data_IF_533366157979
#
_entry.id   IF_533366157979
#
_cell.length_a   1.000
_cell.length_b   1.000
_cell.length_c   1.000
_cell.angle_alpha   90.00
_cell.angle_beta   90.00
_cell.angle_gamma   90.00
#
_symmetry.space_group_name_H-M   'P 1'
#
loop_
_entity.id
_entity.type
_entity.pdbx_description
1 polymer ?
#
# COMPACT_ATOMS: atom_id res chain seq x y z
N UNK A 1 -7.41 -13.81 -21.51
CA UNK A 1 -7.43 -13.80 -19.96
C UNK A 1 -6.71 -12.05 -20.41
N UNK A 2 -7.06 -11.25 -19.52
CA UNK A 2 -6.30 -9.76 -19.74
C UNK A 2 -5.23 -9.92 -19.10
N UNK A 3 -4.57 -9.28 -20.06
CA UNK A 3 -2.58 -8.77 -19.92
C UNK A 3 -2.72 -8.33 -18.38
N UNK A 4 -3.75 -7.61 -17.86
CA UNK A 4 -3.67 -6.76 -16.27
C UNK A 4 -4.38 -7.09 -15.69
N UNK A 5 -4.89 -8.80 -15.68
CA UNK A 5 -5.62 -9.12 -15.04
C UNK A 5 -5.51 -8.78 -13.45
N UNK A 6 -4.29 -8.90 -12.52
CA UNK A 6 -4.03 -8.65 -11.35
C UNK A 6 -3.93 -6.93 -10.87
N UNK A 7 -3.11 -6.13 -12.19
CA UNK A 7 -3.64 -4.45 -11.89
C UNK A 7 -4.89 -4.37 -11.92
N UNK A 8 -6.07 -4.53 -12.78
CA UNK A 8 -7.14 -4.46 -12.55
C UNK A 8 -8.01 -4.71 -11.71
N UNK A 9 -7.62 -5.88 -10.86
CA UNK A 9 -8.46 -6.46 -9.62
C UNK A 9 -7.94 -5.77 -8.08
N UNK A 10 -6.59 -5.34 -8.37
CA UNK A 10 -5.76 -4.58 -7.02
C UNK A 10 -6.47 -3.06 -7.38
N UNK A 11 -6.59 -2.50 -8.83
CA UNK A 11 -7.29 -1.18 -9.03
C UNK A 11 -8.77 -0.94 -8.07
N UNK A 12 -9.80 -1.99 -8.21
CA UNK A 12 -10.60 -2.50 -7.74
C UNK A 12 -11.02 -3.04 -6.30
N UNK A 13 -9.97 -3.14 -5.83
CA UNK A 13 -9.71 -3.93 -4.38
C UNK A 13 -8.81 -2.40 -3.93
N UNK A 14 -8.22 -1.76 -4.22
CA UNK A 14 -7.58 -0.71 -3.21
C UNK A 14 -8.46 0.62 -3.00
N UNK A 15 -9.50 1.04 -3.24
CA UNK A 15 -10.12 2.07 -2.84
C UNK A 15 -11.16 1.18 -1.71
N UNK A 16 -11.30 -0.01 -1.93
CA UNK A 16 -12.43 -0.74 -0.95
C UNK A 16 -11.63 -1.26 0.07
N UNK A 17 -10.14 -1.08 0.34
CA UNK A 17 -9.31 -1.69 1.31
C UNK A 17 -8.76 -0.45 2.15
N UNK A 18 -8.50 0.72 1.05
CA UNK A 18 -8.63 2.10 1.60
C UNK A 18 -9.75 2.67 2.38
N UNK A 19 -10.92 2.56 1.82
CA UNK A 19 -11.56 2.98 2.96
C UNK A 19 -11.67 1.95 3.90
N UNK A 20 -12.33 0.46 3.84
CA UNK A 20 -12.55 -0.13 5.31
C UNK A 20 -11.19 0.57 5.88
N UNK A 21 -9.51 0.34 5.96
CA UNK A 21 -8.80 0.46 6.91
C UNK A 21 -9.06 2.19 7.80
N UNK A 22 -9.30 3.01 6.68
CA UNK A 22 -9.74 4.49 7.59
C UNK A 22 -10.92 4.06 8.60
N UNK A 23 -12.29 3.79 8.14
CA UNK A 23 -13.70 3.47 9.11
C UNK A 23 -12.10 2.58 10.46
N UNK A 24 -11.74 1.62 10.62
CA UNK A 24 -10.91 1.08 11.25
C UNK A 24 -10.38 2.09 12.23
N UNK A 25 -9.13 2.63 11.21
CA UNK A 25 -8.59 3.46 12.13
C UNK A 25 -9.42 4.51 12.77
N UNK A 26 -10.57 4.30 12.65
CA UNK A 26 -11.45 5.34 13.38
C UNK A 26 -12.15 6.74 12.86
N UNK A 27 -11.38 6.77 11.63
CA UNK A 27 -11.83 7.98 10.59
C UNK A 27 -10.69 9.05 10.91
N UNK A 28 -9.13 8.58 10.91
CA UNK A 28 -8.09 9.31 11.28
C UNK A 28 -7.57 9.38 12.65
N UNK A 29 -8.75 9.15 14.11
CA UNK A 29 -8.82 10.04 15.09
C UNK A 29 -8.38 8.42 16.24
N UNK A 30 -8.04 6.86 15.42
CA UNK A 30 -7.81 5.59 15.73
C UNK A 30 -6.05 5.32 15.65
N UNK A 31 -6.17 4.13 16.15
CA UNK A 31 -4.37 3.76 15.89
C UNK A 31 -4.08 3.66 13.85
N UNK A 32 -3.22 4.55 13.64
CA UNK A 32 -2.94 4.65 12.58
C UNK A 32 -1.72 3.72 11.59
N UNK A 33 -0.95 2.55 12.79
CA UNK A 33 -0.13 1.34 12.60
C UNK A 33 -0.78 0.32 11.02
N UNK A 34 -2.48 0.13 11.49
CA UNK A 34 -3.15 -0.02 10.36
C UNK A 34 -2.68 0.25 8.83
N UNK A 35 -3.05 1.77 8.79
CA UNK A 35 -2.40 1.76 7.30
C UNK A 35 -0.97 1.83 6.99
N UNK A 36 -0.01 2.08 7.99
CA UNK A 36 1.60 1.74 7.65
C UNK A 36 1.30 0.26 7.17
N UNK A 37 1.18 -0.61 8.07
CA UNK A 37 1.21 -1.62 7.36
C UNK A 37 0.59 -2.32 6.00
N UNK A 38 -0.52 -1.49 5.81
CA UNK A 38 -1.51 -1.73 4.46
C UNK A 38 -0.58 -0.82 2.89
N UNK A 39 -0.22 0.07 3.72
CA UNK A 39 0.19 1.26 2.71
C UNK A 39 1.46 1.78 3.21
N UNK A 40 2.24 1.23 3.30
CA UNK A 40 3.45 1.46 3.81
C UNK A 40 4.43 2.73 2.72
N UNK A 41 3.97 2.70 1.58
CA UNK A 41 4.75 3.91 1.03
C UNK A 41 3.95 4.75 1.06
N UNK A 42 2.66 5.14 1.35
CA UNK A 42 1.63 6.05 1.33
C UNK A 42 2.01 6.58 2.26
N UNK A 43 1.86 5.93 3.50
CA UNK A 43 1.89 6.18 4.78
C UNK A 43 3.60 7.15 5.44
N UNK A 44 4.43 7.27 4.33
CA UNK A 44 5.59 8.35 4.48
C UNK A 44 4.80 9.53 4.48
N UNK A 45 4.16 10.25 3.78
CA UNK A 45 3.30 11.16 3.80
C UNK A 45 2.29 11.61 4.53
N UNK A 46 1.91 10.76 5.60
CA UNK A 46 1.45 11.18 6.87
C UNK A 46 2.38 11.65 7.72
N UNK A 47 3.74 11.62 8.10
CA UNK A 47 4.76 11.15 8.90
C UNK A 47 5.28 12.77 8.70
N UNK A 48 5.25 13.82 7.49
CA UNK A 48 5.24 14.90 7.21
C UNK A 48 3.56 15.67 6.89
N UNK A 49 2.99 15.41 7.16
CA UNK A 49 1.62 16.10 7.60
C UNK A 49 1.25 16.67 5.75
N UNK A 50 1.41 15.42 4.95
CA UNK A 50 1.12 15.56 3.34
C UNK A 50 -0.33 14.52 3.38
N UNK A 51 -1.28 14.68 4.23
CA UNK A 51 -2.16 13.72 3.99
C UNK A 51 -3.08 13.80 2.63
N UNK A 52 -3.18 14.12 1.35
CA UNK A 52 -3.25 14.57 0.69
C UNK A 52 -2.83 13.52 -0.33
N UNK A 53 -1.25 13.71 -0.19
CA UNK A 53 -0.53 12.64 -1.14
C UNK A 53 -0.34 11.34 -0.86
N UNK A 54 -1.08 11.13 0.90
CA UNK A 54 -0.99 10.37 1.24
C UNK A 54 -1.83 9.03 0.68
N UNK A 55 -3.54 9.47 0.40
CA UNK A 55 -4.57 8.86 -0.02
C UNK A 55 -4.19 9.20 -1.96
N UNK A 56 -3.59 9.67 -2.37
CA UNK A 56 -3.08 9.54 -3.63
C UNK A 56 -1.82 8.42 -4.10
N UNK A 57 -0.90 8.19 -3.27
CA UNK A 57 -0.40 7.39 -3.31
C UNK A 57 -0.32 5.87 -2.74
N UNK A 58 -1.58 5.98 -1.71
CA UNK A 58 -2.54 4.64 -1.56
C UNK A 58 -2.97 3.44 -2.62
N UNK A 59 -4.15 4.56 -3.01
CA UNK A 59 -4.86 4.73 -4.33
C UNK A 59 -3.99 3.38 -5.14
N UNK A 60 -2.57 4.03 -5.54
CA UNK A 60 -1.74 3.65 -6.49
C UNK A 60 -1.15 2.36 -6.29
N UNK A 61 -0.87 2.16 -4.93
CA UNK A 61 0.48 1.39 -4.66
C UNK A 61 -0.04 0.01 -4.94
N UNK A 62 -1.20 -0.52 -4.58
CA UNK A 62 -1.40 -2.22 -5.18
C UNK A 62 -1.89 -1.72 -6.42
N UNK A 63 -2.12 -1.09 -7.43
CA UNK A 63 -2.16 -1.41 -8.74
C UNK A 63 -0.75 -1.32 -9.48
N UNK A 64 -0.09 -0.47 -8.64
CA UNK A 64 1.97 -0.99 -8.78
C UNK A 64 2.03 -2.27 -8.82
N UNK A 65 1.46 -2.72 -7.71
CA UNK A 65 1.61 -4.55 -7.09
C UNK A 65 1.75 -5.22 -8.80
N UNK A 66 0.04 -5.44 -8.62
CA UNK A 66 -0.69 -5.68 -10.10
C UNK A 66 0.00 -5.49 -11.26
N UNK A 67 0.57 -4.63 -11.41
CA UNK A 67 1.66 -4.11 -12.61
C UNK A 67 2.71 -4.70 -12.76
N UNK A 68 3.40 -4.93 -11.74
CA UNK A 68 4.91 -5.20 -11.68
C UNK A 68 4.53 -7.34 -11.67
N UNK A 69 3.22 -7.52 -11.02
CA UNK A 69 3.02 -9.32 -11.23
C UNK A 69 2.79 -9.80 -12.40
N UNK A 70 1.72 -8.86 -13.08
CA UNK A 70 1.62 -9.27 -14.26
C UNK A 70 2.18 -9.29 -15.57
N UNK A 71 3.24 -8.39 -15.13
CA UNK A 71 4.55 -7.87 -16.54
C UNK A 71 6.05 -8.91 -15.92
N UNK A 72 6.21 -9.84 -14.98
CA UNK A 72 6.92 -10.45 -14.08
C UNK A 72 7.02 -11.81 -15.49
N UNK A 73 8.16 -11.95 -15.57
CA UNK A 73 8.32 -13.09 -16.19
C UNK A 73 9.01 -14.60 -15.05
N UNK A 74 9.18 -13.81 -14.16
CA UNK A 74 8.71 -14.73 -13.09
C UNK A 74 8.24 -14.58 -11.83
N UNK A 75 6.56 -14.59 -11.58
CA UNK A 75 5.52 -14.17 -10.58
C UNK A 75 5.80 -14.65 -9.30
N UNK A 76 6.47 -15.88 -9.33
CA UNK A 76 6.91 -16.13 -7.28
C UNK A 76 8.07 -15.42 -6.96
N UNK A 77 8.98 -15.23 -7.93
CA UNK A 77 10.01 -14.04 -7.74
C UNK A 77 9.51 -13.21 -7.47
N UNK A 78 8.76 -12.12 -8.27
CA UNK A 78 8.35 -10.77 -8.40
C UNK A 78 7.39 -10.75 -7.15
N UNK A 79 6.90 -11.38 -6.65
CA UNK A 79 6.01 -11.60 -5.78
C UNK A 79 6.83 -11.71 -4.24
N UNK A 80 8.06 -12.08 -4.02
CA UNK A 80 8.92 -12.45 -2.77
C UNK A 80 9.48 -10.73 -2.69
N UNK A 81 9.74 -10.43 -3.85
CA UNK A 81 10.35 -9.16 -3.78
C UNK A 81 9.53 -7.79 -3.99
N UNK A 82 8.63 -7.71 -4.40
CA UNK A 82 7.32 -6.82 -3.53
C UNK A 82 7.36 -7.27 -2.46
N UNK A 83 7.27 -8.35 -1.19
CA UNK A 83 6.39 -8.31 -0.29
C UNK A 83 7.61 -8.28 0.84
N UNK A 84 8.98 -8.46 0.34
CA UNK A 84 9.75 -7.59 0.71
C UNK A 84 10.23 -6.67 0.97
N UNK A 85 9.97 -5.84 0.10
CA UNK A 85 10.61 -4.09 -0.28
C UNK A 85 8.96 -3.50 0.71
N UNK A 86 7.91 -3.80 0.74
CA UNK A 86 6.44 -3.41 1.02
C UNK A 86 7.17 -3.44 2.71
N UNK A 87 7.23 -4.83 3.13
CA UNK A 87 7.99 -4.97 4.60
C UNK A 87 9.13 -4.59 5.10
N UNK A 88 9.74 -3.83 4.21
CA UNK A 88 11.16 -3.35 4.80
C UNK A 88 10.38 -1.58 4.96
N UNK A 89 9.83 -1.08 3.76
CA UNK A 89 9.33 0.43 3.93
C UNK A 89 8.46 0.40 4.80
N UNK A 90 7.55 -0.84 5.42
CA UNK A 90 6.54 -0.68 7.03
C UNK A 90 7.83 -0.37 8.02
N UNK A 91 8.69 -1.56 7.82
CA UNK A 91 9.43 -1.45 9.27
C UNK A 91 9.70 -0.24 9.54
N UNK A 92 10.56 0.78 8.21
CA UNK A 92 11.12 1.92 7.82
C UNK A 92 10.00 3.37 8.57
N UNK A 93 8.85 2.63 8.28
CA UNK A 93 7.76 4.66 8.45
C UNK A 93 7.18 3.60 9.78
N UNK A 94 7.13 2.55 10.37
CA UNK A 94 6.94 2.53 11.83
C UNK A 94 8.07 2.95 12.78
N UNK A 95 9.52 2.39 12.24
CA UNK A 95 10.69 3.17 13.51
C UNK A 95 10.64 4.53 13.30
N UNK A 96 10.97 5.56 12.02
CA UNK A 96 10.36 6.80 11.59
C UNK A 96 9.08 7.52 12.45
N UNK A 97 8.02 6.60 12.91
CA UNK A 97 6.66 6.97 13.56
C UNK A 97 6.85 7.27 14.90
N UNK A 98 7.88 6.45 15.70
CA UNK A 98 7.72 5.79 16.83
C UNK A 98 9.47 6.44 17.81
N UNK A 99 10.05 7.35 16.58
CA UNK A 99 11.41 8.41 17.34
C UNK A 99 10.55 9.84 17.60
#
# INVERSE_FOLDING_TARGET
>A
MSNYKWTTNLSIATPMILIGSIIISGGGHGFTNQLIVLFPWASIFLSIDFEFLFYFFALIQFPIYGILYDKAFNKVKTLFVIGIIHFLIMLAVLFLKNK
#
